data_IF_689248909352
#
_entry.id   IF_689248909352
#
_cell.length_a   1.000
_cell.length_b   1.000
_cell.length_c   1.000
_cell.angle_alpha   90.00
_cell.angle_beta   90.00
_cell.angle_gamma   90.00
#
_symmetry.space_group_name_H-M   'P 1'
#
loop_
_entity.id
_entity.type
_entity.pdbx_description
1 polymer ?
#
# COMPACT_ATOMS: atom_id res chain seq x y z
N UNK A 1 -1.37 7.51 1.23
CA UNK A 1 -0.25 5.75 0.86
C UNK A 1 0.86 6.48 2.03
N UNK A 2 1.38 7.58 2.05
CA UNK A 2 2.33 7.44 3.25
C UNK A 2 1.94 7.09 4.40
N UNK A 3 1.13 7.66 5.41
CA UNK A 3 0.48 7.44 6.51
C UNK A 3 -0.01 6.51 6.37
N UNK A 4 -0.10 5.23 5.79
CA UNK A 4 -0.43 3.74 5.86
C UNK A 4 0.93 3.28 6.21
N UNK A 5 2.00 3.59 4.86
CA UNK A 5 3.55 3.02 5.41
C UNK A 5 4.05 3.44 6.95
N UNK A 6 3.61 4.46 6.98
CA UNK A 6 3.75 5.43 8.45
C UNK A 6 3.43 4.01 9.75
N UNK A 7 2.27 4.08 9.70
CA UNK A 7 1.55 3.46 10.43
C UNK A 7 1.58 1.86 10.79
N UNK A 8 1.91 1.26 9.11
CA UNK A 8 2.13 0.00 9.34
C UNK A 8 3.92 -0.48 9.91
N UNK A 9 4.50 0.34 10.06
CA UNK A 9 6.25 0.28 10.32
C UNK A 9 6.36 -0.17 12.20
N UNK A 10 5.75 -1.42 12.61
CA UNK A 10 5.75 -1.93 13.51
C UNK A 10 5.63 -3.19 13.69
N UNK A 11 5.69 -3.89 14.96
CA UNK A 11 6.19 -5.16 15.08
C UNK A 11 4.38 -5.59 14.73
N UNK A 12 4.63 -6.98 14.05
CA UNK A 12 3.27 -8.07 14.26
C UNK A 12 2.10 -7.47 12.71
N UNK A 13 2.88 -6.36 12.33
CA UNK A 13 1.64 -6.04 11.47
C UNK A 13 2.21 -6.65 9.94
N UNK A 14 0.87 -7.33 9.39
CA UNK A 14 0.80 -7.48 8.17
C UNK A 14 0.74 -6.39 6.89
N UNK A 15 1.14 -6.58 5.60
CA UNK A 15 0.78 -5.33 5.16
C UNK A 15 0.15 -6.27 4.25
N UNK A 16 -1.17 -5.77 3.51
CA UNK A 16 -2.21 -6.11 3.20
C UNK A 16 -2.32 -5.81 1.84
N UNK A 17 -2.76 -6.69 0.69
CA UNK A 17 -2.93 -5.80 -0.56
C UNK A 17 -4.57 -5.08 -0.63
N UNK A 18 -5.08 -5.40 0.09
CA UNK A 18 -6.76 -4.55 0.74
C UNK A 18 -6.61 -3.21 1.36
N UNK A 19 -5.53 -3.13 1.97
CA UNK A 19 -5.29 -2.28 2.51
C UNK A 19 -4.75 -1.10 1.63
N UNK A 20 -3.97 -1.45 1.24
CA UNK A 20 -3.00 -0.66 -0.01
C UNK A 20 -4.28 0.01 -0.55
N UNK A 21 -4.75 -0.93 -1.56
CA UNK A 21 -6.01 -0.49 -2.49
C UNK A 21 -6.77 0.36 -1.92
N UNK A 22 -7.11 0.26 -0.36
CA UNK A 22 -7.97 1.48 -0.26
C UNK A 22 -7.41 2.76 0.56
N UNK A 23 -6.08 2.37 0.98
CA UNK A 23 -5.43 3.55 1.34
C UNK A 23 -5.03 4.97 -0.17
N UNK A 24 -5.39 4.07 -1.80
CA UNK A 24 -5.22 4.41 -2.84
C UNK A 24 -6.41 4.95 -3.48
N UNK A 25 -7.64 3.95 -3.15
CA UNK A 25 -8.77 4.53 -3.74
C UNK A 25 -9.68 5.24 -2.96
N UNK A 26 -9.17 6.50 -3.10
CA UNK A 26 -10.08 8.21 -2.45
C UNK A 26 -10.73 8.49 -3.41
N UNK A 27 -11.66 9.24 -3.10
CA UNK A 27 -12.59 10.13 -4.27
C UNK A 27 -11.75 10.62 -5.20
N UNK A 28 -12.61 10.48 -6.42
CA UNK A 28 -12.58 10.89 -7.68
C UNK A 28 -10.95 9.75 -8.33
N UNK A 29 -11.05 8.44 -7.87
CA UNK A 29 -10.39 7.54 -8.38
C UNK A 29 -10.99 6.26 -8.31
N UNK A 30 -10.90 6.24 -9.94
CA UNK A 30 -11.99 5.13 -10.30
C UNK A 30 -11.43 3.72 -10.51
N UNK A 31 -10.18 3.63 -10.53
CA UNK A 31 -9.15 2.03 -10.67
C UNK A 31 -7.80 2.47 -10.25
N UNK A 32 -7.25 1.45 -9.48
CA UNK A 32 -6.10 1.25 -8.98
C UNK A 32 -4.87 0.00 -10.00
N UNK A 33 -3.98 0.55 -10.35
CA UNK A 33 -2.98 -0.59 -10.51
C UNK A 33 -1.79 -0.88 -10.10
N UNK A 34 -1.58 -1.25 -8.98
CA UNK A 34 -0.64 -1.82 -8.00
C UNK A 34 0.73 -3.09 -8.46
N UNK A 35 1.49 -1.89 -8.97
CA UNK A 35 2.53 -2.82 -9.69
C UNK A 35 3.56 -3.67 -8.30
N UNK A 36 3.38 -3.10 -6.96
CA UNK A 36 4.35 -3.89 -5.80
C UNK A 36 3.57 -3.45 -4.65
N UNK A 37 3.50 -4.31 -3.43
CA UNK A 37 3.69 -5.50 -3.82
C UNK A 37 2.42 -6.48 -4.49
N UNK A 38 2.85 -7.33 -5.19
CA UNK A 38 2.06 -8.24 -5.66
C UNK A 38 1.06 -9.57 -4.28
N UNK A 39 1.46 -9.63 -3.39
CA UNK A 39 1.19 -10.14 -2.41
C UNK A 39 0.74 -9.45 -0.86
N UNK A 40 0.16 -10.55 -0.50
CA UNK A 40 0.13 -9.95 1.15
C UNK A 40 1.82 -10.44 1.40
N UNK A 41 2.19 -9.16 2.83
CA UNK A 41 3.25 -9.49 3.13
C UNK A 41 3.55 -9.83 4.87
N UNK A 42 3.40 -11.18 5.02
CA UNK A 42 2.34 -11.41 6.53
C UNK A 42 3.82 -11.90 7.19
N UNK A 43 3.52 -11.39 8.33
CA UNK A 43 4.83 -11.06 9.44
C UNK A 43 4.81 -11.69 10.53
N UNK A 44 5.70 -12.06 11.40
CA UNK A 44 5.21 -12.76 12.98
C UNK A 44 5.65 -11.91 13.56
N UNK A 45 5.19 -11.65 15.34
CA UNK A 45 5.04 -11.15 15.71
C UNK A 45 6.31 -10.11 16.58
N UNK A 46 7.69 -10.51 16.14
CA UNK A 46 8.78 -10.39 15.67
C UNK A 46 9.41 -9.27 14.90
N UNK A 47 8.86 -9.28 13.44
CA UNK A 47 9.36 -8.69 12.40
C UNK A 47 8.33 -7.36 12.33
N UNK A 48 8.78 -6.06 11.42
CA UNK A 48 8.27 -5.22 11.25
C UNK A 48 8.85 -5.03 9.66
N UNK A 49 7.60 -4.39 8.62
CA UNK A 49 8.15 -3.98 7.27
C UNK A 49 8.52 -2.44 7.28
N UNK A 50 9.78 -2.99 5.96
CA UNK A 50 10.08 -1.81 5.74
C UNK A 50 10.23 -0.86 4.47
N UNK A 51 9.25 -0.06 4.01
CA UNK A 51 9.04 0.45 2.85
C UNK A 51 10.57 1.31 2.53
N UNK A 52 10.81 0.59 1.33
CA UNK A 52 12.34 1.23 1.14
C UNK A 52 12.27 2.77 -0.29
N UNK A 53 10.88 2.19 -1.05
CA UNK A 53 10.44 3.53 -1.90
C UNK A 53 9.26 3.38 -1.80
N UNK A 54 8.50 4.54 -2.31
CA UNK A 54 7.07 4.12 -2.90
C UNK A 54 7.00 5.05 -4.47
N UNK A 55 6.13 4.96 -5.63
CA UNK A 55 6.34 5.64 -6.18
C UNK A 55 4.69 5.48 -6.70
N UNK A 56 3.55 6.74 -7.13
CA UNK A 56 2.42 6.53 -7.45
C UNK A 56 2.35 7.43 -8.58
N UNK A 57 2.16 6.99 -9.85
CA UNK A 57 1.75 7.98 -11.19
C UNK A 57 0.02 8.09 -11.67
N UNK A 58 0.02 9.29 -12.48
CA UNK A 58 -1.79 8.92 -12.79
C UNK A 58 -1.22 8.18 -13.81
N UNK A 59 -2.31 7.51 -13.98
CA UNK A 59 -2.56 6.17 -15.15
C UNK A 59 -3.18 6.76 -16.46
N UNK A 60 -3.65 8.25 -16.41
CA UNK A 60 -4.49 8.89 -17.14
C UNK A 60 -5.86 9.02 -17.02
N UNK A 61 -7.16 9.84 -17.23
CA UNK A 61 -8.08 10.43 -16.85
C UNK A 61 -8.81 10.07 -18.69
N UNK A 62 -9.64 9.02 -18.49
CA UNK A 62 -10.63 9.41 -19.59
C UNK A 62 -11.54 10.52 -19.30
N UNK A 63 -12.13 11.65 -20.69
CA UNK A 63 -12.17 12.59 -20.86
C UNK A 63 -13.23 12.07 -22.10
#
# INVERSE_FOLDING_TARGET
LEAYITAQHRLGRDIRLSAIYAALHVEGVQRVELAAPLADIVLNSTQASFCTEYSVVTGGSDE
#
